data_IF_562070420326
#
_entry.id   IF_562070420326
#
_cell.length_a   1.000
_cell.length_b   1.000
_cell.length_c   1.000
_cell.angle_alpha   90.00
_cell.angle_beta   90.00
_cell.angle_gamma   90.00
#
_symmetry.space_group_name_H-M   'P 1'
#
loop_
_entity.id
_entity.type
_entity.pdbx_description
1 polymer ?
#
# COMPACT_ATOMS: atom_id res chain seq x y z
N UNK A 1 -33.29 -50.57 -22.73
CA UNK A 1 -33.07 -50.51 -21.63
C UNK A 1 -31.56 -49.81 -21.38
N UNK A 2 -31.03 -48.27 -21.54
CA UNK A 2 -30.00 -47.99 -21.35
C UNK A 2 -29.78 -46.76 -20.73
N UNK A 3 -30.88 -46.14 -21.23
CA UNK A 3 -31.43 -44.38 -20.02
C UNK A 3 -31.21 -44.54 -18.27
N UNK A 4 -31.42 -45.01 -17.78
CA UNK A 4 -31.27 -45.51 -16.81
C UNK A 4 -30.29 -45.28 -15.86
N UNK A 5 -28.81 -45.70 -16.92
CA UNK A 5 -27.90 -46.26 -15.64
C UNK A 5 -26.59 -45.07 -15.81
N UNK A 6 -27.00 -44.08 -16.91
CA UNK A 6 -26.26 -43.03 -16.87
C UNK A 6 -26.57 -41.65 -15.97
N UNK A 7 -27.99 -41.63 -15.59
CA UNK A 7 -28.37 -40.50 -14.47
C UNK A 7 -27.88 -40.72 -13.30
N UNK A 8 -27.72 -42.44 -12.81
CA UNK A 8 -27.03 -42.53 -11.47
C UNK A 8 -25.87 -42.60 -11.07
N UNK A 9 -24.59 -42.34 -12.75
CA UNK A 9 -23.63 -42.06 -12.63
C UNK A 9 -23.17 -40.32 -12.80
N UNK A 10 -24.13 -39.91 -12.79
CA UNK A 10 -23.69 -38.18 -13.09
C UNK A 10 -24.13 -37.77 -11.99
N UNK A 11 -25.19 -38.44 -10.40
CA UNK A 11 -25.35 -38.52 -9.33
C UNK A 11 -24.09 -39.06 -8.23
N UNK A 12 -23.52 -39.89 -9.18
CA UNK A 12 -21.95 -39.87 -8.25
C UNK A 12 -20.82 -39.21 -8.71
N UNK A 13 -21.05 -38.54 -9.75
CA UNK A 13 -19.79 -37.73 -9.65
C UNK A 13 -19.89 -36.57 -8.95
N UNK A 14 -21.12 -36.28 -9.19
CA UNK A 14 -21.75 -34.83 -8.10
C UNK A 14 -21.79 -35.06 -6.95
N UNK A 15 -21.27 -36.21 -6.54
CA UNK A 15 -21.20 -36.36 -4.86
C UNK A 15 -19.54 -36.47 -4.61
N UNK A 16 -19.08 -36.92 -5.38
CA UNK A 16 -17.56 -37.15 -5.54
C UNK A 16 -16.79 -35.38 -6.03
N UNK A 17 -17.67 -35.20 -6.76
CA UNK A 17 -16.87 -33.85 -6.64
C UNK A 17 -17.09 -32.53 -5.88
N UNK A 18 -18.25 -32.54 -4.74
CA UNK A 18 -18.34 -31.99 -3.60
C UNK A 18 -17.63 -32.45 -2.11
N UNK A 19 -17.22 -33.97 -2.26
CA UNK A 19 -16.05 -34.27 -1.27
C UNK A 19 -14.59 -33.88 -1.60
N UNK A 20 -14.23 -33.32 -2.85
CA UNK A 20 -13.07 -33.03 -3.05
C UNK A 20 -13.46 -31.21 -2.61
N UNK A 21 -14.41 -30.88 -3.02
CA UNK A 21 -13.93 -29.19 -2.64
C UNK A 21 -14.55 -29.15 -1.33
N UNK A 22 -14.69 -30.11 -0.10
CA UNK A 22 -15.10 -30.24 0.80
C UNK A 22 -13.90 -30.72 2.22
N UNK A 23 -13.09 -31.46 1.31
CA UNK A 23 -11.61 -31.50 1.26
C UNK A 23 -10.01 -31.00 1.26
N UNK A 24 -10.75 -29.77 0.12
CA UNK A 24 -10.16 -28.52 0.43
C UNK A 24 -11.00 -27.53 1.45
N UNK A 25 -10.31 -27.75 2.78
CA UNK A 25 -10.50 -27.06 4.00
C UNK A 25 -10.21 -25.49 3.56
N UNK A 26 -10.87 -24.18 3.15
CA UNK A 26 -10.10 -23.21 2.83
C UNK A 26 -9.31 -22.71 4.25
N UNK A 27 -7.96 -22.96 3.43
CA UNK A 27 -6.89 -22.69 4.29
C UNK A 27 -7.22 -21.07 4.24
N UNK A 28 -8.21 -20.34 5.09
CA UNK A 28 -7.36 -19.40 5.82
C UNK A 28 -7.28 -19.34 7.43
N UNK A 29 -6.09 -19.77 7.18
CA UNK A 29 -4.69 -19.61 7.79
C UNK A 29 -4.26 -18.15 7.44
N UNK A 30 -4.58 -16.94 8.87
CA UNK A 30 -4.32 -16.06 8.82
C UNK A 30 -2.49 -16.54 8.41
N UNK A 31 -2.50 -15.53 7.36
CA UNK A 31 -0.95 -15.16 7.10
C UNK A 31 -1.00 -14.86 8.85
N UNK A 32 -0.32 -15.04 9.51
CA UNK A 32 0.46 -14.54 10.71
C UNK A 32 1.68 -14.38 10.31
N UNK A 33 1.74 -12.22 10.35
CA UNK A 33 3.21 -11.90 10.26
C UNK A 33 3.74 -12.19 11.11
N UNK A 34 4.12 -13.13 11.04
CA UNK A 34 5.91 -13.54 11.60
C UNK A 34 6.59 -12.69 10.93
N UNK A 35 6.96 -11.53 11.94
CA UNK A 35 7.78 -10.27 10.95
C UNK A 35 7.35 -8.88 11.50
N UNK A 36 6.07 -8.73 12.14
CA UNK A 36 5.55 -7.60 12.89
C UNK A 36 6.30 -7.02 14.23
N UNK A 37 7.27 -8.02 14.04
CA UNK A 37 8.29 -7.26 15.37
C UNK A 37 9.30 -6.40 15.27
N UNK A 38 9.03 -5.93 13.88
CA UNK A 38 9.94 -4.72 13.30
C UNK A 38 10.05 -3.71 12.39
N UNK A 39 8.23 -3.47 12.30
CA UNK A 39 7.61 -3.12 11.27
C UNK A 39 7.33 -1.83 12.38
N UNK A 40 8.39 -0.19 11.95
CA UNK A 40 8.02 1.01 12.31
C UNK A 40 6.74 1.27 12.86
N UNK A 41 6.50 1.87 14.05
CA UNK A 41 5.00 1.92 14.73
C UNK A 41 4.31 3.71 12.90
N UNK A 42 3.17 3.77 13.30
CA UNK A 42 2.47 4.50 12.30
C UNK A 42 3.11 5.87 12.94
N UNK A 43 2.97 6.18 13.92
CA UNK A 43 3.93 7.82 14.15
C UNK A 43 5.23 7.87 13.94
N UNK A 44 6.19 6.39 13.96
CA UNK A 44 7.59 6.60 13.89
C UNK A 44 7.44 7.02 12.18
N UNK A 45 6.61 5.75 11.44
CA UNK A 45 6.60 5.95 10.08
C UNK A 45 6.22 7.79 9.44
N UNK A 46 4.80 8.18 10.00
CA UNK A 46 4.91 9.37 9.72
C UNK A 46 5.86 10.47 10.36
N UNK A 47 6.55 10.49 11.34
CA UNK A 47 7.97 11.25 11.58
C UNK A 47 8.74 10.98 10.74
N UNK A 48 9.32 9.89 10.11
CA UNK A 48 9.91 9.56 9.21
C UNK A 48 9.54 10.45 7.76
N UNK A 49 8.76 10.04 7.67
CA UNK A 49 7.79 10.80 6.19
C UNK A 49 8.06 12.21 6.35
N UNK A 50 7.71 12.96 7.01
CA UNK A 50 7.31 14.81 7.70
C UNK A 50 9.06 14.88 7.45
N UNK A 51 10.07 14.23 7.82
CA UNK A 51 11.69 14.40 7.92
C UNK A 51 12.35 14.32 6.99
N UNK A 52 11.60 13.17 5.62
CA UNK A 52 11.90 13.13 4.30
C UNK A 52 11.61 14.14 3.39
N UNK A 53 10.70 14.32 3.79
CA UNK A 53 10.19 15.72 2.72
C UNK A 53 10.29 17.02 2.94
N UNK A 54 10.96 17.62 4.63
CA UNK A 54 11.66 18.57 4.64
C UNK A 54 13.11 18.63 3.97
N UNK A 55 14.22 17.05 3.99
CA UNK A 55 15.21 16.85 3.63
C UNK A 55 15.05 17.07 2.23
N UNK A 56 13.96 16.66 1.27
CA UNK A 56 14.22 16.84 0.10
C UNK A 56 14.05 18.44 -0.39
N UNK A 57 12.81 19.16 0.59
CA UNK A 57 12.40 20.77 -0.21
C UNK A 57 14.08 21.25 0.10
N UNK A 58 14.83 21.07 1.04
CA UNK A 58 15.96 21.61 1.40
C UNK A 58 17.12 21.29 0.47
N UNK A 59 16.81 20.39 -0.18
CA UNK A 59 17.89 19.59 -1.44
C UNK A 59 17.44 20.81 -2.49
N UNK A 60 15.97 20.56 -2.75
CA UNK A 60 15.84 21.57 -4.21
C UNK A 60 15.84 23.03 -4.04
N UNK A 61 15.98 23.14 -2.71
CA UNK A 61 16.06 25.18 -2.79
C UNK A 61 17.71 25.01 -2.81
N UNK A 62 18.55 23.98 -2.29
CA UNK A 62 20.05 24.00 -2.71
C UNK A 62 20.36 24.54 -4.20
N UNK A 63 19.43 22.99 -4.69
CA UNK A 63 19.54 23.32 -6.24
C UNK A 63 19.58 24.24 -7.48
N UNK A 64 18.32 25.13 -6.69
CA UNK A 64 17.64 25.97 -7.28
C UNK A 64 18.70 27.26 -6.97
N UNK A 65 19.55 27.35 -5.86
CA UNK A 65 20.20 28.64 -5.52
C UNK A 65 21.26 27.83 -6.12
N UNK A 66 22.23 27.06 -6.51
CA UNK A 66 23.24 26.42 -7.46
C UNK A 66 22.58 27.05 -8.22
N UNK A 67 21.76 26.55 -9.34
CA UNK A 67 21.24 27.17 -10.64
C UNK A 67 21.72 28.71 -11.09
N UNK A 68 21.14 29.41 -10.02
CA UNK A 68 20.29 30.85 -9.79
C UNK A 68 22.22 31.57 -9.59
N UNK A 69 23.63 30.41 -9.07
CA UNK A 69 24.09 31.35 -9.04
C UNK A 69 25.59 30.60 -10.52
N UNK A 70 24.65 30.10 -11.35
CA UNK A 70 25.36 29.32 -12.27
C UNK A 70 26.33 28.46 -11.83
N UNK A 71 26.18 27.64 -11.06
CA UNK A 71 27.29 26.49 -10.84
C UNK A 71 27.24 25.04 -12.12
N UNK A 72 28.28 25.02 -12.27
CA UNK A 72 27.79 23.86 -13.94
C UNK A 72 27.71 22.63 -13.32
N UNK A 73 26.77 21.73 -13.34
CA UNK A 73 26.49 20.73 -13.24
C UNK A 73 25.02 20.34 -13.09
N UNK A 74 24.09 21.53 -12.77
CA UNK A 74 22.69 21.25 -12.65
C UNK A 74 22.26 22.08 -13.95
N UNK A 75 21.13 20.72 -14.81
CA UNK A 75 20.65 20.92 -16.12
C UNK A 75 18.98 21.46 -15.18
N UNK A 76 18.66 22.53 -16.35
CA UNK A 76 17.23 22.79 -16.23
C UNK A 76 16.36 21.89 -15.82
N UNK A 77 16.41 20.65 -17.20
CA UNK A 77 15.86 19.30 -16.72
C UNK A 77 15.32 18.61 -15.31
N UNK A 78 16.62 18.63 -14.45
CA UNK A 78 16.60 18.57 -13.35
C UNK A 78 16.11 18.65 -12.26
N UNK A 79 15.94 20.17 -12.50
CA UNK A 79 15.13 21.31 -11.44
C UNK A 79 13.80 20.85 -11.88
N UNK A 80 13.58 20.50 -13.10
CA UNK A 80 11.75 20.24 -13.47
C UNK A 80 11.87 19.24 -12.67
N UNK A 81 11.94 17.86 -12.89
CA UNK A 81 12.20 16.80 -12.38
C UNK A 81 11.83 16.89 -10.87
N UNK A 82 12.93 17.79 -10.23
CA UNK A 82 13.07 17.56 -8.91
C UNK A 82 11.77 18.60 -8.14
N UNK A 83 11.03 19.72 -8.95
CA UNK A 83 10.34 19.88 -8.46
C UNK A 83 8.42 19.42 -8.78
N UNK A 84 8.67 18.90 -9.67
CA UNK A 84 7.18 17.35 -9.98
C UNK A 84 7.48 16.33 -8.77
N UNK A 85 8.48 15.73 -8.68
CA UNK A 85 8.98 15.18 -7.66
C UNK A 85 8.64 15.35 -6.33
N UNK A 86 8.78 16.58 -6.14
CA UNK A 86 8.49 17.54 -4.40
C UNK A 86 6.68 17.82 -5.07
N UNK A 87 6.15 17.74 -5.67
CA UNK A 87 4.75 18.31 -5.95
C UNK A 87 3.76 17.02 -5.99
N UNK A 88 4.25 16.22 -6.75
CA UNK A 88 3.68 14.14 -5.83
C UNK A 88 3.86 14.14 -5.07
N UNK A 89 4.66 13.74 -4.61
CA UNK A 89 5.30 14.02 -2.55
C UNK A 89 3.93 14.33 -2.13
N UNK A 90 4.37 15.89 -2.36
CA UNK A 90 3.24 16.36 -0.89
C UNK A 90 2.25 16.15 -0.89
N UNK A 91 1.40 15.85 -2.41
CA UNK A 91 0.16 15.59 -2.58
C UNK A 91 -0.26 14.04 -2.01
N UNK A 92 0.59 13.20 -2.00
CA UNK A 92 1.10 12.01 -1.35
C UNK A 92 0.90 12.50 0.23
N UNK A 93 1.61 13.36 0.71
CA UNK A 93 1.56 13.96 2.06
C UNK A 93 0.38 13.99 2.58
N UNK A 94 -0.58 15.16 1.83
CA UNK A 94 -2.04 15.54 1.87
C UNK A 94 -2.69 14.09 2.28
N UNK A 95 -3.23 13.56 1.69
CA UNK A 95 -3.59 12.28 1.71
C UNK A 95 -3.62 11.19 2.92
N UNK A 96 -1.83 11.77 2.82
CA UNK A 96 -1.62 10.67 4.59
C UNK A 96 -2.59 11.20 5.72
N UNK A 97 -2.33 12.93 5.47
CA UNK A 97 -2.39 13.69 6.50
C UNK A 97 -4.33 13.75 6.96
N UNK A 98 -4.61 13.55 5.53
CA UNK A 98 -6.41 13.38 6.27
C UNK A 98 -6.50 11.96 6.74
N UNK A 99 -5.93 10.94 6.05
CA UNK A 99 -5.83 9.60 6.19
C UNK A 99 -6.06 9.94 8.16
N UNK A 100 -4.98 10.22 8.37
CA UNK A 100 -4.29 10.36 9.55
C UNK A 100 -5.54 10.72 10.63
N UNK A 101 -6.09 12.24 10.23
CA UNK A 101 -7.04 12.66 11.08
C UNK A 101 -8.31 12.03 10.91
N UNK A 102 -9.32 11.41 9.66
CA UNK A 102 -10.38 10.38 9.98
C UNK A 102 -9.93 9.07 10.97
N UNK A 103 -8.23 8.54 10.88
CA UNK A 103 -8.60 7.23 11.61
C UNK A 103 -8.65 8.04 13.27
N UNK A 104 -7.96 9.47 13.53
CA UNK A 104 -8.41 9.87 14.97
C UNK A 104 -9.93 9.90 15.28
N UNK A 105 -10.06 10.53 14.33
CA UNK A 105 -12.10 10.75 14.50
C UNK A 105 -12.63 9.59 14.22
N UNK A 106 -12.46 8.34 13.98
CA UNK A 106 -12.93 7.09 13.80
C UNK A 106 -12.65 6.48 15.36
N UNK A 107 -11.45 6.39 15.96
CA UNK A 107 -11.32 5.70 16.93
C UNK A 107 -12.04 6.57 18.16
N UNK A 108 -12.21 8.13 17.97
CA UNK A 108 -13.30 8.80 18.77
C UNK A 108 -14.51 8.43 19.12
N UNK A 109 -15.15 8.52 17.73
CA UNK A 109 -16.30 7.98 17.42
C UNK A 109 -16.84 6.27 17.78
N UNK A 110 -15.90 5.34 17.78
CA UNK A 110 -16.15 4.34 18.35
C UNK A 110 -16.79 4.32 19.79
N UNK A 111 -17.88 3.68 19.51
CA UNK A 111 -18.87 3.79 20.89
C UNK A 111 -18.10 2.94 22.12
N UNK A 112 -17.98 3.10 23.11
CA UNK A 112 -17.51 1.77 24.14
C UNK A 112 -18.70 0.93 24.69
#
# INVERSE_FOLDING_TARGET
MVQGVEFNRLMLEMRSMQTEAMARKPVASPVGVEGAANVPSFPDLLGQAVRKVNETQKVSNEMATAFELGQGGVDLTEVMIASQKASVSFQAMTQVRNKMVQAYQDIMQMPI
#
